data_IF_021359306789
#
_entry.id   IF_021359306789
#
_cell.length_a   1.000
_cell.length_b   1.000
_cell.length_c   1.000
_cell.angle_alpha   90.00
_cell.angle_beta   90.00
_cell.angle_gamma   90.00
#
_symmetry.space_group_name_H-M   'P 1'
#
loop_
_entity.id
_entity.type
_entity.pdbx_description
1 polymer ?
#
# COMPACT_ATOMS: atom_id res chain seq x y z
N UNK A 1 -8.98 -15.28 -4.29
CA UNK A 1 -8.23 -14.67 -5.40
C UNK A 1 -7.08 -14.12 -4.78
N UNK A 2 -5.63 -15.23 -5.32
CA UNK A 2 -4.43 -15.55 -5.16
C UNK A 2 -3.47 -14.16 -5.18
N UNK A 3 -3.36 -13.27 -4.20
CA UNK A 3 -2.34 -11.96 -4.88
C UNK A 3 -0.47 -12.64 -4.93
N UNK A 4 -0.33 -13.68 -5.17
CA UNK A 4 1.12 -14.45 -5.32
C UNK A 4 0.93 -15.58 -5.80
N UNK A 5 -0.08 -15.75 -6.97
CA UNK A 5 0.39 -16.61 -8.29
C UNK A 5 0.77 -16.24 -9.36
N UNK A 6 1.14 -16.63 -10.23
CA UNK A 6 2.40 -16.39 -11.33
C UNK A 6 1.69 -15.15 -12.13
N UNK A 7 2.69 -14.13 -11.96
CA UNK A 7 3.33 -12.58 -12.02
C UNK A 7 3.81 -12.08 -11.45
N UNK A 8 4.57 -10.52 -11.69
CA UNK A 8 4.67 -9.74 -10.84
C UNK A 8 4.12 -9.63 -9.33
N UNK A 9 4.50 -9.94 -8.17
CA UNK A 9 3.74 -9.91 -6.73
C UNK A 9 3.08 -8.31 -6.84
N UNK A 10 2.04 -7.96 -6.58
CA UNK A 10 1.30 -6.79 -6.13
C UNK A 10 2.04 -5.83 -5.64
N UNK A 11 1.61 -4.62 -5.58
CA UNK A 11 2.40 -3.10 -4.78
C UNK A 11 1.33 -3.48 -3.74
N UNK A 12 1.92 -4.10 -2.33
CA UNK A 12 0.93 -3.67 -1.34
C UNK A 12 1.17 -2.06 -0.84
N UNK A 13 -0.15 -1.23 -0.28
CA UNK A 13 -0.09 0.25 0.08
C UNK A 13 -0.83 -0.04 1.31
N UNK A 14 0.10 0.64 2.68
CA UNK A 14 -1.19 0.80 4.06
C UNK A 14 -0.92 2.41 3.38
N UNK A 15 -2.74 2.60 3.74
CA UNK A 15 -3.30 3.51 3.28
C UNK A 15 -4.09 4.16 5.08
N UNK A 16 -3.84 3.77 5.72
CA UNK A 16 -4.33 4.24 7.46
C UNK A 16 -4.07 5.26 7.57
N UNK A 17 -4.69 5.83 8.16
CA UNK A 17 -4.26 6.80 9.61
C UNK A 17 -3.28 6.84 9.78
N UNK A 18 -2.45 7.83 10.40
CA UNK A 18 -1.52 8.24 11.05
C UNK A 18 -1.85 7.53 12.70
N UNK A 19 -2.75 7.35 12.94
CA UNK A 19 -3.32 7.03 14.46
C UNK A 19 -3.17 5.57 14.37
N UNK A 20 -3.67 5.05 13.00
CA UNK A 20 -4.19 3.64 13.30
C UNK A 20 -2.73 2.94 12.55
N UNK A 21 -2.16 3.47 12.01
CA UNK A 21 -0.75 2.94 11.64
C UNK A 21 0.34 2.30 12.46
N UNK A 22 0.12 3.54 13.84
CA UNK A 22 1.08 3.84 14.79
C UNK A 22 0.13 2.58 15.80
N UNK A 23 -1.08 2.59 16.02
CA UNK A 23 -1.58 1.55 17.12
C UNK A 23 -1.81 0.18 16.67
N UNK A 24 -1.59 0.06 15.48
CA UNK A 24 -1.65 -1.21 15.46
C UNK A 24 -0.72 -1.55 14.74
N UNK A 25 0.34 -3.07 15.32
CA UNK A 25 1.56 -3.38 14.97
C UNK A 25 1.24 -4.35 14.49
N UNK A 26 0.37 -4.74 14.09
CA UNK A 26 0.03 -5.94 12.82
C UNK A 26 -0.41 -5.12 11.07
N UNK A 27 1.07 -5.32 10.42
CA UNK A 27 1.13 -4.71 8.68
C UNK A 27 1.42 -5.91 8.05
N UNK A 28 1.01 -5.79 6.96
CA UNK A 28 1.19 -6.64 5.84
C UNK A 28 3.01 -6.31 5.42
N UNK A 29 3.44 -8.01 5.26
CA UNK A 29 5.24 -7.60 4.94
C UNK A 29 5.05 -7.30 3.35
N UNK A 30 6.21 -6.38 3.36
CA UNK A 30 6.53 -5.66 2.20
C UNK A 30 5.24 -4.39 2.12
N UNK A 31 4.47 -4.12 2.78
CA UNK A 31 3.57 -2.60 2.43
C UNK A 31 4.28 -1.58 2.28
N UNK A 32 4.41 -0.59 1.53
CA UNK A 32 4.69 0.41 1.59
C UNK A 32 3.84 1.42 2.48
N UNK A 33 3.46 2.18 2.97
CA UNK A 33 3.02 3.11 4.08
C UNK A 33 3.45 4.37 3.02
N UNK A 34 2.25 5.03 2.56
CA UNK A 34 1.60 6.09 1.73
C UNK A 34 -0.05 6.39 2.80
N UNK A 35 0.32 7.80 3.77
CA UNK A 35 -1.03 8.17 4.37
C UNK A 35 -2.04 8.66 2.96
N UNK A 36 -2.91 8.90 3.72
CA UNK A 36 -4.05 9.82 3.07
C UNK A 36 -4.51 11.18 2.12
N UNK A 37 -2.85 11.71 3.05
CA UNK A 37 -2.91 12.93 2.58
C UNK A 37 -1.55 13.05 1.69
N UNK A 38 -0.84 12.07 1.52
CA UNK A 38 0.33 11.64 0.73
C UNK A 38 -0.31 11.32 -0.78
N UNK A 39 -1.42 10.28 -0.92
CA UNK A 39 -2.49 9.99 -1.70
C UNK A 39 -2.99 10.98 -2.70
N UNK A 40 -3.87 12.23 -1.30
CA UNK A 40 -4.34 13.01 -2.43
C UNK A 40 -3.28 13.96 -2.93
N UNK A 41 -2.31 14.10 -2.44
CA UNK A 41 -1.28 15.38 -2.99
C UNK A 41 -0.21 14.85 -4.57
N UNK A 42 -0.92 13.55 -4.35
CA UNK A 42 0.05 12.46 -5.27
C UNK A 42 1.44 12.87 -5.70
N UNK A 43 1.82 13.35 -4.34
CA UNK A 43 3.67 13.57 -3.90
C UNK A 43 4.14 12.08 -3.51
N UNK A 44 4.02 11.42 -3.37
CA UNK A 44 3.77 10.18 -3.23
C UNK A 44 5.30 9.46 -3.48
N UNK A 45 5.43 10.42 -4.82
CA UNK A 45 6.84 9.41 -5.75
C UNK A 45 7.32 8.12 -6.10
N UNK A 46 6.40 7.41 -5.65
CA UNK A 46 6.27 6.17 -6.35
C UNK A 46 6.40 5.77 -7.72
N UNK A 47 7.34 5.49 -8.33
CA UNK A 47 7.24 4.92 -9.62
C UNK A 47 6.68 3.26 -9.50
N UNK A 48 4.91 3.72 -9.71
CA UNK A 48 4.32 2.32 -9.74
C UNK A 48 4.23 1.96 -11.77
N UNK A 49 4.85 0.76 -11.86
CA UNK A 49 4.59 0.11 -12.58
C UNK A 49 2.85 0.16 -13.13
N UNK A 50 2.26 0.71 -14.14
CA UNK A 50 0.89 0.71 -14.35
C UNK A 50 0.63 -0.90 -14.91
N UNK A 51 1.70 -1.81 -15.06
CA UNK A 51 0.88 -3.29 -15.56
C UNK A 51 0.81 -4.01 -14.25
N UNK A 52 1.26 -3.21 -13.15
CA UNK A 52 1.77 -4.25 -11.77
C UNK A 52 0.39 -3.96 -11.09
N UNK A 53 -0.51 -5.09 -10.40
CA UNK A 53 -1.71 -4.45 -9.59
C UNK A 53 -1.39 -4.11 -8.36
N UNK A 54 -2.29 -3.02 -7.78
CA UNK A 54 -1.72 -2.36 -6.69
C UNK A 54 -3.06 -2.74 -5.93
N UNK A 55 -2.67 -3.07 -4.73
CA UNK A 55 -3.72 -3.50 -3.02
C UNK A 55 -3.56 -2.28 -2.51
N UNK A 56 -4.07 -1.18 -2.20
CA UNK A 56 -4.30 -0.32 -1.06
C UNK A 56 -5.58 -1.19 0.20
N UNK A 57 -5.30 -1.12 1.43
CA UNK A 57 -5.62 -1.38 3.16
C UNK A 57 -5.71 -0.64 3.39
N UNK A 58 -6.78 -0.45 4.39
CA UNK A 58 -6.99 0.56 5.39
C UNK A 58 -7.45 0.06 6.70
N UNK A 59 -8.03 0.64 7.91
CA UNK A 59 -8.99 0.07 8.92
C UNK A 59 -10.09 0.57 8.83
#
# INVERSE_FOLDING_TARGET
IRLSEEGKQPIILDTRKSEAYEKLPLKIPGSVRLSPEELESGTAGLEMDVNRPVVAYCT
#
